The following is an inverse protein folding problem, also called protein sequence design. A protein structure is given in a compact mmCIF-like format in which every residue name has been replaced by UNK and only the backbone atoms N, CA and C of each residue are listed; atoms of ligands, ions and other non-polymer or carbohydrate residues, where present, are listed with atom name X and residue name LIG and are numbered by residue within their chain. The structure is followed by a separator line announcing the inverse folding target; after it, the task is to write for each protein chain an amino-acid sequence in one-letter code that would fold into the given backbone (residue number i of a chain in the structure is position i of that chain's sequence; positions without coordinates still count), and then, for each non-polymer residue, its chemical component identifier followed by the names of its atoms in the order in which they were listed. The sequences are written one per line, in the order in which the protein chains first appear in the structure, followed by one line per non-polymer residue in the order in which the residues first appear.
data_IF_743290203834
#
_entry.id   IF_743290203834
#
_cell.length_a   1.000
_cell.length_b   1.000
_cell.length_c   1.000
_cell.angle_alpha   90.00
_cell.angle_beta   90.00
_cell.angle_gamma   90.00
#
_symmetry.space_group_name_H-M   'P 1'
#
loop_
_entity.id
_entity.type
_entity.pdbx_description
1 polymer ?
#
# COMPACT_ATOMS: atom_id res chain seq x y z
N UNK A 1 10.43 20.43 -1.77
CA UNK A 1 9.82 19.20 -2.14
C UNK A 1 10.00 18.39 -0.97
N UNK A 2 9.64 18.02 0.17
CA UNK A 2 10.20 16.94 0.87
C UNK A 2 10.76 15.55 0.69
N UNK A 3 11.67 15.18 0.89
CA UNK A 3 11.73 13.66 0.47
C UNK A 3 11.73 12.73 2.26
N UNK A 4 12.01 11.42 2.26
CA UNK A 4 11.88 10.37 3.36
C UNK A 4 12.13 9.25 2.83
N UNK A 5 13.12 8.70 3.43
CA UNK A 5 13.09 7.40 3.35
C UNK A 5 11.84 6.60 3.83
N UNK A 6 11.86 5.46 2.61
CA UNK A 6 10.63 4.23 3.10
C UNK A 6 11.41 3.66 4.13
N UNK A 7 9.90 3.27 4.93
CA UNK A 7 10.61 3.03 6.13
C UNK A 7 10.87 1.16 6.07
N UNK A 8 10.89 0.18 5.16
CA UNK A 8 11.08 -0.93 5.30
C UNK A 8 12.33 -0.63 3.96
N UNK A 9 12.55 -0.14 3.27
CA UNK A 9 13.90 -0.19 2.24
C UNK A 9 14.69 0.88 2.72
N UNK A 10 14.30 1.87 3.22
CA UNK A 10 15.49 2.95 3.09
C UNK A 10 15.12 3.51 2.16
N UNK A 11 14.84 3.19 0.72
CA UNK A 11 14.42 3.97 -0.68
C UNK A 11 13.98 5.87 -0.40
N UNK A 12 14.69 6.42 -1.40
CA UNK A 12 14.33 7.75 -1.34
C UNK A 12 13.18 8.12 -1.91
N UNK A 13 11.51 8.79 -1.61
CA UNK A 13 10.82 8.82 -1.47
C UNK A 13 9.76 10.27 -1.03
N UNK A 14 8.78 10.60 -2.06
CA UNK A 14 7.97 11.98 -1.69
C UNK A 14 7.74 11.71 -0.76
N UNK A 15 7.80 13.05 0.46
CA UNK A 15 6.90 12.77 1.77
C UNK A 15 5.76 13.41 1.56
N UNK A 16 4.56 12.67 1.81
CA UNK A 16 2.97 13.67 1.62
C UNK A 16 2.51 13.41 2.95
N UNK A 17 2.66 14.93 4.05
CA UNK A 17 2.53 15.49 5.26
C UNK A 17 0.87 14.15 5.93
N UNK A 18 0.31 14.26 4.92
CA UNK A 18 -1.17 13.41 5.37
C UNK A 18 -1.04 11.68 5.38
N UNK A 19 0.51 11.55 4.80
CA UNK A 19 0.67 10.04 4.82
C UNK A 19 1.92 9.41 5.20
N UNK A 20 2.54 10.02 6.48
CA UNK A 20 3.94 10.18 6.90
C UNK A 20 4.60 8.57 7.58
N UNK A 21 3.71 7.53 7.13
CA UNK A 21 4.37 6.06 7.13
C UNK A 21 3.50 5.40 5.89
N UNK A 22 3.51 6.13 4.49
CA UNK A 22 3.51 5.93 3.59
C UNK A 22 4.86 4.76 2.64
N UNK A 23 4.25 3.99 2.25
CA UNK A 23 5.83 2.99 1.65
C UNK A 23 5.80 3.21 0.55
N UNK A 24 6.99 2.67 -0.40
CA UNK A 24 7.13 3.25 -1.64
C UNK A 24 6.93 1.94 -2.64
N UNK A 25 6.48 2.47 -3.60
CA UNK A 25 5.68 1.57 -4.98
C UNK A 25 6.61 0.23 -4.82
N UNK A 26 8.01 0.19 -4.94
CA UNK A 26 8.38 -0.75 -4.92
C UNK A 26 8.61 -2.26 -4.23
N UNK A 27 8.55 -1.27 -2.68
CA UNK A 27 8.06 -2.63 -1.29
C UNK A 27 6.49 -3.38 -1.68
N UNK A 28 5.17 -2.01 -2.09
CA UNK A 28 3.89 -2.16 -2.48
C UNK A 28 3.72 -3.79 -3.42
N UNK A 29 4.38 -3.82 -4.10
CA UNK A 29 4.71 -4.73 -5.10
C UNK A 29 5.16 -6.37 -4.47
N UNK A 30 5.40 -5.84 -3.57
CA UNK A 30 5.93 -7.35 -3.13
C UNK A 30 5.01 -7.64 -1.42
N UNK A 31 3.99 -6.91 -1.55
CA UNK A 31 2.86 -6.82 -0.46
C UNK A 31 2.38 -8.23 -0.35
N UNK A 32 2.24 -9.33 0.64
CA UNK A 32 1.30 -10.45 0.84
C UNK A 32 0.08 -10.57 1.65
N UNK A 33 -1.25 -11.27 1.55
CA UNK A 33 -1.69 -11.44 2.68
C UNK A 33 -1.19 -12.41 4.12
N UNK A 34 -1.92 -12.49 5.07
CA UNK A 34 -1.37 -13.26 6.02
C UNK A 34 -0.99 -14.81 5.51
N UNK A 35 -1.75 -15.22 4.47
CA UNK A 35 -1.44 -16.93 4.13
C UNK A 35 -0.71 -16.87 3.16
N UNK A 36 0.27 -15.69 3.06
CA UNK A 36 1.28 -15.67 2.22
C UNK A 36 1.50 -15.32 0.39
N UNK A 37 0.38 -15.13 0.07
CA UNK A 37 -0.42 -14.69 -1.07
C UNK A 37 -0.31 -13.32 -1.75
N UNK A 38 0.39 -13.23 -2.52
CA UNK A 38 0.51 -12.01 -3.26
C UNK A 38 -0.72 -11.07 -3.87
N UNK A 39 -0.64 -10.04 -3.08
CA UNK A 39 -1.94 -9.02 -2.64
C UNK A 39 -1.81 -8.22 -3.40
N UNK A 40 -2.34 -7.64 -4.39
CA UNK A 40 -2.52 -6.17 -5.44
C UNK A 40 -3.25 -5.55 -5.17
N UNK A 41 -2.93 -4.05 -5.04
CA UNK A 41 -4.33 -2.84 -4.37
C UNK A 41 -4.76 -1.81 -6.09
N UNK A 42 -5.78 -1.50 -6.31
CA UNK A 42 -6.41 -0.75 -7.67
C UNK A 42 -6.93 0.23 -7.31
N UNK A 43 -7.52 1.77 -7.84
CA UNK A 43 -9.22 1.85 -7.50
C UNK A 43 -9.91 1.17 -8.13
N UNK A 44 -11.17 1.26 -7.93
CA UNK A 44 -12.23 0.17 -8.44
C UNK A 44 -12.56 1.04 -9.78
N UNK A 45 -12.12 2.34 -9.49
CA UNK A 45 -13.03 2.91 -11.10
C UNK A 45 -12.05 4.71 -11.18
N UNK A 46 -12.35 5.32 -12.12
CA UNK A 46 -11.97 6.74 -12.16
C UNK A 46 -12.24 7.54 -10.96
N UNK A 47 -13.85 7.16 -10.94
CA UNK A 47 -14.27 8.02 -9.27
C UNK A 47 -13.88 7.81 -8.37
N UNK A 48 -12.83 6.61 -7.86
CA UNK A 48 -12.20 5.96 -6.78
C UNK A 48 -12.47 4.53 -6.16
N UNK A 49 -12.74 4.53 -5.35
CA UNK A 49 -12.78 3.03 -4.55
C UNK A 49 -11.98 2.31 -4.35
N UNK A 50 -11.99 1.02 -3.61
CA UNK A 50 -10.85 0.00 -2.96
C UNK A 50 -10.85 -0.73 -3.89
N UNK A 51 -9.84 -1.59 -4.61
CA UNK A 51 -10.05 -2.89 -4.82
C UNK A 51 -8.56 -4.12 -4.61
N UNK A 52 -8.96 -4.67 -3.65
CA UNK A 52 -7.93 -6.00 -3.72
C UNK A 52 -7.69 -7.04 -4.98
N UNK A 53 -6.54 -7.19 -5.12
CA UNK A 53 -6.67 -8.75 -6.05
C UNK A 53 -5.64 -9.82 -5.16
N UNK A 54 -6.11 -10.66 -5.09
CA UNK A 54 -5.16 -12.44 -4.59
C UNK A 54 -5.71 -13.27 -5.44
N UNK A 55 -4.55 -13.82 -6.02
CA UNK A 55 -5.15 -15.33 -6.68
C UNK A 55 -5.65 -14.54 -7.89
N UNK A 56 -5.95 -13.60 -8.80
CA UNK A 56 -6.98 -13.15 -9.87
C UNK A 56 -8.63 -12.96 -9.14
N UNK A 57 -8.91 -13.03 -8.07
CA UNK A 57 -9.39 -12.79 -7.31
C UNK A 57 -9.88 -11.62 -7.00
N UNK A 58 -11.09 -10.90 -6.85
CA UNK A 58 -10.78 -9.49 -6.48
C UNK A 58 -12.38 -9.60 -4.66
N UNK A 59 -11.37 -8.51 -4.21
CA UNK A 59 -11.89 -8.39 -2.92
C UNK A 59 -11.44 -6.91 -2.62
N UNK A 60 -11.72 -6.65 -1.33
CA UNK A 60 -11.72 -5.41 -0.32
C UNK A 60 -10.58 -6.09 1.15
N UNK A 61 -9.86 -6.23 0.60
CA UNK A 61 -8.49 -6.70 1.69
C UNK A 61 -7.45 -5.67 1.71
N UNK A 62 -7.83 -5.20 3.09
CA UNK A 62 -6.94 -3.58 3.39
C UNK A 62 -5.47 -4.08 3.44
N UNK A 63 -5.61 -5.32 4.77
CA UNK A 63 -4.05 -5.81 5.56
C UNK A 63 -3.55 -6.62 4.57
N UNK A 64 -2.01 -6.00 5.06
CA UNK A 64 -1.34 -6.68 4.06
C UNK A 64 0.16 -6.92 4.64
N UNK A 65 1.04 -7.63 4.08
CA UNK A 65 2.70 -7.79 4.66
C UNK A 65 3.79 -7.59 4.30
N UNK A 66 4.28 -7.27 4.29
CA UNK A 66 5.93 -6.76 3.79
C UNK A 66 6.77 -6.26 4.14
N UNK A 67 8.04 -7.51 4.18
CA UNK A 67 9.28 -8.12 4.95
C UNK A 67 8.64 -8.07 6.48
N UNK A 68 7.70 -8.61 6.31
CA UNK A 68 7.22 -9.27 7.56
C UNK A 68 6.88 -8.21 8.72
N UNK A 69 6.52 -6.87 7.90
CA UNK A 69 5.51 -6.03 8.75
C UNK A 69 4.13 -5.40 8.23
N UNK A 70 3.58 -5.79 9.19
CA UNK A 70 2.12 -5.06 9.09
C UNK A 70 1.48 -4.17 8.91
N UNK A 71 0.96 -3.54 7.21
CA UNK A 71 0.78 -2.39 6.51
C UNK A 71 -0.85 -2.60 6.19
N UNK A 72 -1.18 -1.48 6.03
CA UNK A 72 -2.67 -1.22 5.50
C UNK A 72 -2.62 -0.37 4.47
N UNK A 73 -3.25 -0.73 3.51
CA UNK A 73 -3.75 0.09 2.02
C UNK A 73 -4.84 0.25 2.29
N UNK A 74 -5.05 2.00 1.81
CA UNK A 74 -6.54 2.24 1.59
C UNK A 74 -5.97 3.56 0.52
N UNK A 75 -7.71 3.73 0.14
CA UNK A 75 -7.92 5.17 -1.09
C UNK A 75 -7.38 6.14 -0.20
N UNK A 76 -6.54 6.72 -1.12
CA UNK A 76 -6.39 8.08 -0.58
C UNK A 76 -7.57 9.31 -1.05
N UNK A 77 -7.29 10.25 -0.38
CA UNK A 77 -8.09 11.32 -0.14
C UNK A 77 -8.75 11.84 -1.91
N UNK A 78 -7.42 12.23 -2.54
CA UNK A 78 -7.60 12.57 -4.16
C UNK A 78 -7.67 11.06 -5.17
N UNK A 79 -8.01 10.34 -4.52
CA UNK A 79 -8.07 8.40 -5.68
C UNK A 79 -6.21 8.19 -4.96
N UNK A 80 -6.41 7.36 -5.35
CA UNK A 80 -4.85 6.33 -5.63
C UNK A 80 -4.87 5.46 -4.40
N UNK A 81 -3.90 4.38 -4.44
CA UNK A 81 -4.30 3.46 -2.87
C UNK A 81 -2.65 3.90 -2.32
N UNK A 82 -2.69 4.31 -1.00
CA UNK A 82 -1.49 4.55 -0.46
C UNK A 82 -2.01 3.62 0.81
N UNK A 83 -0.49 2.70 0.70
CA UNK A 83 -0.39 1.77 1.58
C UNK A 83 1.17 1.92 2.75
N UNK A 84 -0.07 2.20 3.92
CA UNK A 84 1.26 2.31 5.32
C UNK A 84 1.67 1.19 6.14
N UNK A 85 3.23 1.63 6.83
CA UNK A 85 2.89 0.88 8.08
C UNK A 85 1.89 0.98 8.98
N UNK A 86 1.25 -0.52 9.51
CA UNK A 86 -0.15 -0.05 10.60
C UNK A 86 1.07 -0.24 12.06
N UNK A 87 0.14 0.33 13.16
CA UNK A 87 0.93 0.59 14.21
C UNK A 87 1.45 -0.94 15.07
#
# INVERSE_FOLDING_TARGET
MKNKSCPICNNDMMYFERYPKMICHECVKLALTEDGDNIKFYNKDHSGGFISIVNDVKGEIHECYINNHKCYADEARFGGIVVQLSK
#
